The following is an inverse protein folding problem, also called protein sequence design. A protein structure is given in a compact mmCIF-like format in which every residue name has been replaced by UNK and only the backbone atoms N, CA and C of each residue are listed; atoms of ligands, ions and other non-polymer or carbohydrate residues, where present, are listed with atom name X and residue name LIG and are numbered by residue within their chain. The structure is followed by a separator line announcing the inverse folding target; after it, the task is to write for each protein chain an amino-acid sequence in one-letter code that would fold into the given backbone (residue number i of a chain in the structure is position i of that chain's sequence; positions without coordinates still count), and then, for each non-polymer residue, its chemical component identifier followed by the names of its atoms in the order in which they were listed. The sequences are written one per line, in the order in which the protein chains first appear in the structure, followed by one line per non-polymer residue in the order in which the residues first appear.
data_IF_275273304880
#
_entry.id   IF_275273304880
#
_cell.length_a   1.000
_cell.length_b   1.000
_cell.length_c   1.000
_cell.angle_alpha   90.00
_cell.angle_beta   90.00
_cell.angle_gamma   90.00
#
_symmetry.space_group_name_H-M   'P 1'
#
loop_
_entity.id
_entity.type
_entity.pdbx_description
1 polymer ?
#
# COMPACT_ATOMS: atom_id res chain seq x y z
N UNK A 1 -9.40 35.36 17.22
CA UNK A 1 -9.17 33.68 17.67
C UNK A 1 -7.68 33.72 16.96
N UNK A 2 -7.18 32.96 17.92
CA UNK A 2 -5.77 32.17 17.56
C UNK A 2 -5.79 31.65 16.12
N UNK A 3 -4.82 32.02 15.14
CA UNK A 3 -4.91 30.80 13.76
C UNK A 3 -4.79 29.26 13.99
N UNK A 4 -5.41 28.37 14.00
CA UNK A 4 -5.26 26.85 14.14
C UNK A 4 -4.42 25.96 12.96
N UNK A 5 -3.57 25.59 12.97
CA UNK A 5 -2.89 25.07 12.01
C UNK A 5 -2.55 23.63 12.54
N UNK A 6 -3.19 22.50 11.23
CA UNK A 6 -2.90 20.73 11.47
C UNK A 6 -1.47 21.02 11.08
N UNK A 7 -0.65 20.16 11.90
CA UNK A 7 0.47 19.86 11.74
C UNK A 7 0.59 18.05 11.36
N UNK A 8 0.63 17.86 9.50
CA UNK A 8 1.07 16.11 9.58
C UNK A 8 2.47 15.78 10.07
N UNK A 9 3.06 15.18 10.94
CA UNK A 9 4.27 15.13 11.25
C UNK A 9 4.25 13.66 11.99
N UNK A 10 5.33 13.53 12.67
CA UNK A 10 5.87 12.81 13.59
C UNK A 10 6.09 13.23 15.15
N UNK A 11 5.94 12.53 15.60
CA UNK A 11 6.02 12.89 16.80
C UNK A 11 7.04 13.59 17.47
N UNK A 12 6.99 15.06 18.17
CA UNK A 12 8.09 15.77 18.59
C UNK A 12 8.78 16.31 17.53
N UNK A 13 8.88 16.12 15.99
CA UNK A 13 9.54 16.77 15.25
C UNK A 13 10.12 18.34 15.14
N UNK A 14 10.79 18.58 14.49
CA UNK A 14 11.47 20.02 14.93
C UNK A 14 10.58 20.61 14.03
N UNK A 15 9.70 20.47 12.86
CA UNK A 15 8.72 21.50 12.28
C UNK A 15 7.60 21.97 13.73
N UNK A 16 7.32 20.54 14.48
CA UNK A 16 6.50 21.39 15.73
C UNK A 16 6.94 22.36 16.85
N UNK A 17 7.90 22.10 16.86
CA UNK A 17 8.69 22.73 17.74
C UNK A 17 8.76 24.35 17.57
N UNK A 18 8.88 24.60 15.86
CA UNK A 18 8.76 25.85 15.04
C UNK A 18 7.62 26.34 15.35
N UNK A 19 6.78 25.44 15.09
CA UNK A 19 5.13 26.40 15.04
C UNK A 19 5.14 26.52 15.99
N UNK A 20 5.45 25.82 17.12
CA UNK A 20 4.82 26.16 18.67
C UNK A 20 5.12 27.49 19.10
N UNK A 21 4.08 28.19 19.20
CA UNK A 21 3.85 29.48 19.77
C UNK A 21 3.62 30.38 19.18
N UNK A 22 3.44 29.83 17.38
CA UNK A 22 3.00 31.21 16.45
C UNK A 22 1.50 30.98 16.36
N UNK A 23 1.25 29.39 16.77
CA UNK A 23 -0.22 29.33 16.22
C UNK A 23 -0.36 28.04 17.44
N UNK A 24 -1.72 27.75 17.45
CA UNK A 24 -2.37 26.59 18.32
C UNK A 24 -1.99 25.64 17.19
N UNK A 25 -0.63 24.64 17.29
CA UNK A 25 -0.70 23.88 16.62
C UNK A 25 -1.54 22.39 16.86
N UNK A 26 -2.16 22.05 16.28
CA UNK A 26 -2.72 20.39 16.26
C UNK A 26 -1.99 19.21 15.38
N UNK A 27 -1.10 18.60 16.45
CA UNK A 27 -0.74 17.51 15.43
C UNK A 27 -1.16 16.46 15.35
N UNK A 28 -0.72 15.64 13.72
CA UNK A 28 -1.39 14.68 13.88
C UNK A 28 -0.47 13.47 13.18
N UNK A 29 -0.69 12.60 14.04
CA UNK A 29 0.33 11.47 13.27
C UNK A 29 -0.14 10.12 13.35
N UNK A 30 -0.06 9.61 11.98
CA UNK A 30 -0.53 8.44 11.24
C UNK A 30 0.19 7.32 11.14
N UNK A 31 0.18 6.12 12.00
CA UNK A 31 1.01 5.64 11.93
C UNK A 31 0.71 3.96 10.63
N UNK A 32 1.21 3.93 9.48
CA UNK A 32 0.91 3.39 8.99
C UNK A 32 1.35 1.61 8.71
N UNK A 33 2.30 1.73 10.08
CA UNK A 33 2.91 0.31 10.30
C UNK A 33 4.01 0.01 10.81
N UNK A 34 4.88 1.31 12.01
CA UNK A 34 6.07 1.20 12.37
C UNK A 34 5.66 0.97 13.95
N UNK A 35 4.31 0.93 14.23
CA UNK A 35 4.24 0.61 15.40
C UNK A 35 4.33 1.30 16.71
N UNK A 36 4.63 1.58 17.85
CA UNK A 36 5.00 2.05 18.97
C UNK A 36 4.04 2.12 20.02
N UNK A 37 4.78 3.09 20.80
CA UNK A 37 4.05 3.50 22.36
C UNK A 37 3.10 4.74 21.97
N UNK A 38 2.15 5.00 21.60
CA UNK A 38 0.92 5.39 21.70
C UNK A 38 0.95 7.18 22.45
N UNK A 39 1.28 6.06 24.16
CA UNK A 39 1.03 6.91 25.04
C UNK A 39 2.48 8.25 25.13
N UNK A 40 3.53 7.67 24.52
CA UNK A 40 4.66 8.06 24.53
C UNK A 40 5.43 9.27 23.04
N UNK A 41 3.95 8.58 22.00
CA UNK A 41 3.97 9.68 20.84
C UNK A 41 2.95 10.84 20.99
N UNK A 42 1.77 10.80 22.12
CA UNK A 42 0.89 11.63 22.61
C UNK A 42 2.00 12.39 23.11
N UNK A 43 2.69 12.01 24.38
CA UNK A 43 3.51 12.71 25.45
C UNK A 43 4.79 13.57 24.79
N UNK A 44 5.49 13.10 23.39
CA UNK A 44 6.52 14.16 22.95
C UNK A 44 5.12 14.98 21.83
N UNK A 45 4.49 14.64 21.36
CA UNK A 45 3.49 15.71 20.53
C UNK A 45 3.59 16.89 21.57
N UNK A 46 2.90 16.64 22.34
CA UNK A 46 2.27 18.05 23.53
C UNK A 46 3.50 18.27 24.17
N UNK A 47 4.75 17.41 24.75
CA UNK A 47 6.08 18.17 24.92
C UNK A 47 6.50 19.22 24.33
N UNK A 48 6.14 19.09 22.91
CA UNK A 48 7.26 19.37 21.44
C UNK A 48 5.72 21.25 21.21
N UNK A 49 5.11 21.36 22.15
CA UNK A 49 4.13 22.55 22.21
C UNK A 49 2.86 22.32 21.05
N UNK A 50 2.47 20.97 20.87
CA UNK A 50 1.01 21.10 20.48
C UNK A 50 -0.09 21.29 21.40
N UNK A 51 -1.06 21.68 20.63
CA UNK A 51 -2.01 22.11 21.96
C UNK A 51 -2.96 20.69 22.22
N UNK A 52 -2.84 19.78 20.82
CA UNK A 52 -3.22 18.44 20.66
C UNK A 52 -2.92 17.36 19.87
N UNK A 53 -3.18 15.93 20.50
CA UNK A 53 -2.28 15.44 19.49
C UNK A 53 -3.81 14.59 18.84
N UNK A 54 -3.42 13.94 17.80
CA UNK A 54 -4.05 13.23 16.83
C UNK A 54 -3.65 11.75 16.61
N UNK A 55 -4.23 10.80 17.23
CA UNK A 55 -3.09 9.62 16.94
C UNK A 55 -3.96 8.47 15.99
N UNK A 56 -3.56 8.20 14.79
CA UNK A 56 -4.25 7.46 13.96
C UNK A 56 -3.45 5.89 13.82
N UNK A 57 -3.92 4.71 13.96
CA UNK A 57 -3.33 3.42 13.71
C UNK A 57 -4.03 3.00 12.78
N UNK A 58 -3.45 3.65 11.48
CA UNK A 58 -4.01 3.50 10.18
C UNK A 58 -3.33 2.12 9.40
N UNK A 59 -2.88 0.97 10.14
CA UNK A 59 -1.95 -0.26 9.52
C UNK A 59 -3.34 -1.07 8.60
N UNK A 60 -4.41 -1.73 9.37
CA UNK A 60 -5.24 -2.37 8.51
C UNK A 60 -5.75 -1.31 7.25
N UNK A 61 -6.57 -0.28 8.13
CA UNK A 61 -6.82 0.87 7.07
C UNK A 61 -5.72 1.22 5.37
N UNK A 62 -4.78 1.00 5.63
CA UNK A 62 -3.47 1.28 4.73
C UNK A 62 -3.71 -0.19 3.52
N UNK A 63 -3.77 -1.14 4.31
CA UNK A 63 -3.75 -2.66 3.64
C UNK A 63 -5.00 -2.95 2.63
N UNK A 64 -6.14 -2.32 3.56
CA UNK A 64 -7.91 -2.72 2.53
C UNK A 64 -8.37 -1.54 1.87
N UNK A 65 -8.01 -0.10 2.01
CA UNK A 65 -8.31 0.95 1.33
C UNK A 65 -6.94 0.94 0.57
N UNK A 66 -5.81 0.83 0.21
CA UNK A 66 -5.01 1.07 -0.46
C UNK A 66 -4.16 0.47 -0.70
N UNK A 67 -3.58 -0.95 -0.73
CA UNK A 67 -2.86 -1.45 -0.65
C UNK A 67 -3.60 -2.78 -1.32
N UNK A 68 -4.75 -3.19 -1.34
CA UNK A 68 -5.67 -4.25 -1.89
C UNK A 68 -6.26 -3.55 -3.33
N UNK A 69 -6.60 -2.42 -3.43
CA UNK A 69 -6.78 -1.76 -4.89
C UNK A 69 -5.46 -1.70 -5.66
N UNK A 70 -4.53 -1.83 -5.46
CA UNK A 70 -3.29 -1.67 -5.62
C UNK A 70 -2.23 -2.75 -6.02
N UNK A 71 -2.85 -3.96 -5.69
CA UNK A 71 -2.78 -5.40 -5.51
C UNK A 71 -3.56 -5.75 -6.89
N UNK A 72 -5.09 -5.23 -6.90
CA UNK A 72 -5.88 -5.74 -7.93
C UNK A 72 -5.34 -5.17 -9.49
N UNK A 73 -4.98 -3.90 -9.32
CA UNK A 73 -4.15 -3.00 -9.98
C UNK A 73 -3.04 -3.62 -10.58
N UNK A 74 -2.39 -4.73 -9.90
CA UNK A 74 -0.99 -5.08 -9.98
C UNK A 74 0.14 -3.84 -9.41
N UNK A 75 -0.10 -3.31 -9.30
CA UNK A 75 0.96 -2.05 -8.64
C UNK A 75 1.09 -1.78 -7.24
N UNK A 76 1.21 -3.01 -6.64
CA UNK A 76 1.56 -2.98 -5.20
C UNK A 76 2.85 -2.75 -4.82
N UNK A 77 3.63 -3.35 -5.98
CA UNK A 77 5.18 -2.80 -5.79
C UNK A 77 5.33 -0.88 -5.20
N UNK A 78 4.23 0.02 -5.89
CA UNK A 78 4.40 1.10 -5.44
C UNK A 78 3.94 1.68 -3.79
N UNK A 79 3.84 0.57 -3.16
CA UNK A 79 3.34 0.63 -2.19
C UNK A 79 3.69 2.28 -0.79
N UNK A 80 4.91 2.97 -1.02
CA UNK A 80 5.35 3.92 -0.68
C UNK A 80 4.57 5.27 -1.04
N UNK A 81 4.06 5.24 -2.09
CA UNK A 81 3.06 6.13 -2.52
C UNK A 81 1.74 5.95 -2.36
N UNK A 82 1.59 4.96 -1.34
CA UNK A 82 0.01 4.89 -1.14
C UNK A 82 -0.10 5.66 0.26
N UNK A 83 0.97 5.60 0.82
CA UNK A 83 0.86 6.33 2.32
C UNK A 83 0.41 7.34 2.35
N UNK A 84 1.04 8.59 1.56
CA UNK A 84 0.72 9.95 0.98
C UNK A 84 -1.02 10.33 1.28
N UNK A 85 -1.63 9.88 0.24
CA UNK A 85 -3.16 9.71 -0.05
C UNK A 85 -3.85 9.40 1.38
N UNK A 86 -3.38 8.44 2.23
CA UNK A 86 -3.94 7.88 3.59
C UNK A 86 -3.46 9.11 4.64
N UNK A 87 -2.42 9.66 4.29
CA UNK A 87 -1.98 10.35 5.38
C UNK A 87 -2.85 11.78 5.45
N UNK A 88 -3.10 12.14 4.05
CA UNK A 88 -4.01 13.49 3.66
C UNK A 88 -5.33 13.13 3.81
N UNK A 89 -5.86 12.17 3.91
CA UNK A 89 -7.49 12.23 4.54
C UNK A 89 -7.72 12.35 5.94
N UNK A 90 -6.63 11.38 6.63
CA UNK A 90 -6.58 11.87 8.08
C UNK A 90 -6.38 13.52 8.11
N UNK A 91 -5.80 13.57 8.03
CA UNK A 91 -5.42 15.65 8.50
C UNK A 91 -5.99 16.35 7.34
N UNK A 92 -6.71 16.15 6.67
CA UNK A 92 -8.04 17.02 6.58
C UNK A 92 -9.31 16.61 6.98
N UNK A 93 -9.27 15.46 7.82
CA UNK A 93 -10.23 14.97 8.60
C UNK A 93 -10.02 15.90 9.97
N UNK A 94 -8.78 16.08 10.31
CA UNK A 94 -8.46 16.84 11.52
C UNK A 94 -8.12 18.26 11.26
N UNK A 95 -8.14 18.66 10.06
CA UNK A 95 -8.10 20.07 9.72
C UNK A 95 -9.67 20.63 10.26
N UNK A 96 -10.82 20.03 9.27
CA UNK A 96 -12.07 19.80 9.93
C UNK A 96 -12.60 20.00 11.17
N UNK A 97 -12.65 18.63 11.81
CA UNK A 97 -12.89 19.14 12.75
C UNK A 97 -12.25 19.40 14.14
N UNK A 98 -10.95 20.43 14.09
CA UNK A 98 -10.49 21.81 14.87
C UNK A 98 -10.82 22.96 14.33
N UNK A 99 -11.39 22.83 12.77
CA UNK A 99 -11.61 24.55 12.54
C UNK A 99 -10.25 25.01 11.79
N UNK A 100 -9.00 23.88 11.36
CA UNK A 100 -8.25 24.81 10.75
C UNK A 100 -8.52 25.20 9.33
N UNK A 101 -7.95 26.33 8.79
CA UNK A 101 -7.97 26.42 7.35
C UNK A 101 -6.44 26.35 7.23
N UNK A 102 -5.37 25.78 8.01
CA UNK A 102 -3.83 25.53 7.38
C UNK A 102 -3.27 24.06 7.86
N UNK A 103 -2.67 23.66 6.90
CA UNK A 103 -2.18 22.21 7.02
C UNK A 103 -0.79 22.92 6.82
N UNK A 104 0.11 22.20 8.19
CA UNK A 104 1.43 22.13 7.53
C UNK A 104 1.98 20.41 7.67
N UNK A 105 2.99 20.32 7.16
CA UNK A 105 3.36 18.85 7.04
C UNK A 105 5.28 19.39 6.70
N UNK A 106 6.09 18.38 7.78
CA UNK A 106 7.30 18.37 6.82
C UNK A 106 7.85 17.46 6.31
N UNK A 107 7.00 16.96 5.18
CA UNK A 107 7.36 16.13 3.98
C UNK A 107 8.20 16.76 3.00
N UNK A 108 9.08 15.99 2.26
CA UNK A 108 9.86 16.12 1.48
C UNK A 108 9.77 15.35 0.11
N UNK A 109 10.68 15.78 -1.13
CA UNK A 109 10.63 15.44 -2.21
C UNK A 109 9.22 14.73 -2.82
N UNK A 110 9.03 13.89 -3.33
CA UNK A 110 8.16 12.64 -4.10
C UNK A 110 6.98 12.75 -3.02
N UNK A 111 6.94 12.73 -1.74
CA UNK A 111 5.90 12.62 -0.98
C UNK A 111 4.91 13.65 -0.31
N UNK A 112 5.63 14.52 -0.66
CA UNK A 112 5.47 16.12 -0.69
C UNK A 112 4.59 15.93 -1.53
N UNK A 113 5.01 16.03 -2.67
CA UNK A 113 3.79 16.32 -3.87
C UNK A 113 2.64 15.59 -4.17
N UNK A 114 2.92 13.81 -3.50
CA UNK A 114 1.64 13.39 -3.60
C UNK A 114 0.85 13.89 -2.21
N UNK A 115 1.78 14.23 -1.59
CA UNK A 115 0.56 14.59 0.14
C UNK A 115 -0.32 15.79 -0.16
N UNK A 116 0.29 17.10 -0.91
CA UNK A 116 -0.61 17.92 -1.05
C UNK A 116 -1.73 18.17 -2.54
N UNK A 117 -0.98 17.09 -3.40
CA UNK A 117 -2.17 16.85 -4.38
C UNK A 117 -3.35 16.79 -3.73
N UNK A 118 -3.10 15.20 -2.82
CA UNK A 118 -4.02 14.61 -1.52
C UNK A 118 -4.70 15.66 -1.30
N UNK A 119 -3.98 16.76 -0.29
CA UNK A 119 -5.18 18.09 0.31
C UNK A 119 -6.03 18.71 -0.55
N UNK A 120 -5.22 19.28 -1.56
CA UNK A 120 -5.85 19.95 -1.88
C UNK A 120 -7.18 19.25 -3.67
N UNK A 121 -7.46 18.16 -3.36
CA UNK A 121 -8.51 17.05 -3.78
C UNK A 121 -9.13 16.77 -3.27
N UNK A 122 -9.01 17.18 -1.55
CA UNK A 122 -10.16 16.79 -0.52
C UNK A 122 -10.42 17.54 0.18
N UNK A 123 -9.61 18.87 -0.07
CA UNK A 123 -10.30 20.39 0.95
C UNK A 123 -9.32 21.21 0.06
N UNK A 124 -9.62 21.55 -1.21
CA UNK A 124 -9.30 22.89 -1.72
C UNK A 124 -9.29 24.29 -1.43
N UNK A 125 -9.95 24.83 0.02
CA UNK A 125 -10.20 25.30 0.52
C UNK A 125 -9.17 25.44 1.77
N UNK A 126 -8.21 24.52 1.93
CA UNK A 126 -6.93 24.58 2.71
C UNK A 126 -5.63 25.22 2.37
N UNK A 127 -5.36 26.23 3.24
CA UNK A 127 -3.83 26.91 3.02
C UNK A 127 -2.85 25.37 3.37
N UNK A 128 -1.96 24.98 2.71
CA UNK A 128 -0.87 24.06 2.71
C UNK A 128 0.35 24.71 2.59
N UNK A 129 1.14 24.46 4.26
CA UNK A 129 2.28 25.16 4.22
C UNK A 129 3.41 23.97 4.49
N UNK A 130 4.54 23.35 3.39
CA UNK A 130 5.84 23.14 3.69
C UNK A 130 6.48 23.64 4.76
N UNK A 131 7.13 23.13 5.98
CA UNK A 131 7.81 23.09 7.47
C UNK A 131 9.00 22.41 6.68
N UNK A 132 10.27 23.01 6.19
CA UNK A 132 11.15 22.78 5.93
C UNK A 132 11.97 21.16 7.12
N UNK A 133 11.66 20.41 6.55
CA UNK A 133 12.57 19.21 7.27
C UNK A 133 13.98 19.70 7.84
N UNK A 134 14.51 19.55 9.14
CA UNK A 134 15.85 19.70 9.37
C UNK A 134 16.81 18.42 8.34
N UNK A 135 17.88 19.38 7.92
CA UNK A 135 18.33 18.55 6.49
C UNK A 135 18.75 17.06 7.71
N UNK A 136 18.40 16.08 7.25
CA UNK A 136 18.32 14.74 7.28
C UNK A 136 19.68 14.12 6.98
N UNK A 137 20.78 14.36 7.88
CA UNK A 137 21.75 13.68 6.97
C UNK A 137 21.97 11.81 6.20
N UNK A 138 20.71 11.56 7.00
CA UNK A 138 20.73 10.19 7.49
C UNK A 138 20.24 9.10 6.09
N UNK A 139 21.46 8.80 4.99
CA UNK A 139 20.63 8.09 4.00
C UNK A 139 20.69 6.69 5.36
N UNK A 140 19.08 5.84 5.03
CA UNK A 140 19.60 5.02 6.04
C UNK A 140 20.28 3.83 5.38
N UNK A 141 20.87 3.27 6.79
CA UNK A 141 22.25 2.50 6.48
C UNK A 141 21.86 1.55 5.68
N UNK A 142 22.81 0.69 4.99
CA UNK A 142 22.63 -0.60 3.90
C UNK A 142 22.25 -1.50 4.31
N UNK A 143 21.24 -2.04 4.27
CA UNK A 143 20.57 -3.09 4.70
C UNK A 143 21.59 -4.42 4.19
N UNK A 144 22.37 -4.91 5.35
CA UNK A 144 23.06 -6.03 4.92
C UNK A 144 22.43 -7.11 4.22
N UNK A 145 23.72 -7.86 3.70
CA UNK A 145 23.71 -8.84 3.02
C UNK A 145 22.56 -10.55 3.56
N UNK A 146 21.27 -10.65 2.83
CA UNK A 146 20.44 -11.84 4.13
C UNK A 146 21.45 -12.63 2.83
N UNK A 147 22.24 -13.99 3.97
CA UNK A 147 22.42 -15.74 3.51
C UNK A 147 20.94 -16.42 2.47
N UNK A 148 20.93 -17.02 1.60
CA UNK A 148 19.40 -17.26 1.54
C UNK A 148 19.34 -18.93 2.57
N UNK A 149 18.46 -18.71 3.08
CA UNK A 149 18.11 -19.87 3.59
C UNK A 149 16.91 -20.76 2.69
N UNK A 150 16.80 -21.26 3.87
CA UNK A 150 16.10 -22.67 2.74
C UNK A 150 14.69 -22.47 1.71
N UNK A 151 14.53 -22.85 0.56
CA UNK A 151 13.65 -22.72 0.43
C UNK A 151 12.43 -22.80 0.56
N UNK A 152 11.06 -21.52 1.01
CA UNK A 152 9.75 -21.76 1.42
C UNK A 152 8.87 -21.73 0.56
N UNK A 153 8.29 -22.83 0.70
CA UNK A 153 7.00 -23.23 0.15
C UNK A 153 5.77 -22.91 0.51
N UNK A 154 4.86 -21.92 0.04
CA UNK A 154 3.28 -21.49 0.17
C UNK A 154 2.70 -21.64 -0.85
N UNK A 155 1.48 -21.94 -0.47
CA UNK A 155 -0.14 -21.56 -1.01
C UNK A 155 -0.66 -20.41 -0.68
N UNK A 156 -1.19 -19.18 -1.80
CA UNK A 156 -2.18 -18.18 -1.53
C UNK A 156 -3.91 -18.70 -2.03
N UNK A 157 -4.37 -18.29 -1.09
CA UNK A 157 -6.16 -18.51 -1.81
C UNK A 157 -6.24 -17.01 -1.92
N UNK A 158 -6.86 -17.19 -3.28
CA UNK A 158 -7.55 -15.68 -3.30
C UNK A 158 -9.07 -15.66 -3.59
N UNK A 159 -9.52 -14.92 -2.97
CA UNK A 159 -11.21 -14.67 -3.93
C UNK A 159 -11.71 -13.34 -4.42
N UNK A 160 -11.82 -13.21 -5.28
CA UNK A 160 -12.35 -11.89 -6.44
C UNK A 160 -11.25 -11.26 -6.14
N UNK A 161 -9.97 -11.32 -6.53
CA UNK A 161 -8.87 -10.50 -6.26
C UNK A 161 -8.17 -10.28 -4.94
N UNK A 162 -8.68 -10.97 -4.12
CA UNK A 162 -8.37 -10.48 -2.46
C UNK A 162 -7.30 -11.84 -2.18
N UNK A 163 -7.08 -11.59 -0.90
CA UNK A 163 -5.94 -12.83 -0.53
C UNK A 163 -6.97 -13.03 0.84
N UNK A 164 -6.94 -14.11 0.71
CA UNK A 164 -8.06 -14.98 2.25
C UNK A 164 -7.45 -16.14 2.47
N UNK A 165 -6.21 -16.90 2.08
CA UNK A 165 -5.55 -17.73 2.91
C UNK A 165 -4.37 -17.99 2.58
N UNK A 166 -3.14 -18.33 3.49
CA UNK A 166 -2.13 -18.67 3.54
C UNK A 166 -2.13 -20.14 3.72
N UNK A 167 -1.62 -21.54 3.18
CA UNK A 167 -1.15 -22.66 3.48
C UNK A 167 -3.21 -23.52 4.21
N UNK A 168 -4.01 -22.66 3.38
CA UNK A 168 -5.22 -23.53 4.00
C UNK A 168 -5.70 -22.29 5.72
N UNK A 169 -5.02 -21.73 6.03
CA UNK A 169 -5.20 -21.08 7.03
C UNK A 169 -6.05 -19.67 6.76
N UNK A 170 -7.03 -19.34 7.33
CA UNK A 170 -7.64 -18.24 6.67
C UNK A 170 -6.83 -16.78 7.09
N UNK A 171 -7.09 -15.87 6.78
CA UNK A 171 -6.15 -14.95 6.56
C UNK A 171 -6.92 -13.34 6.44
N UNK A 172 -6.97 -12.41 6.84
CA UNK A 172 -7.51 -10.83 6.43
C UNK A 172 -6.77 -10.36 5.76
N UNK A 173 -6.39 -9.14 4.52
CA UNK A 173 -5.61 -8.56 3.94
C UNK A 173 -4.53 -7.56 4.92
N UNK A 174 -4.60 -7.62 6.24
CA UNK A 174 -3.20 -7.15 6.75
C UNK A 174 -2.66 -7.68 7.72
N UNK A 175 -3.33 -9.41 7.69
CA UNK A 175 -2.36 -10.53 8.31
C UNK A 175 -1.69 -11.41 7.25
N UNK A 176 -2.14 -11.50 5.98
CA UNK A 176 -1.55 -11.74 4.08
C UNK A 176 -0.67 -10.77 4.69
N UNK A 177 -0.53 -9.49 4.59
CA UNK A 177 0.55 -8.48 4.38
C UNK A 177 2.07 -9.07 5.45
N UNK A 178 1.60 -9.44 6.73
CA UNK A 178 2.16 -9.46 7.60
C UNK A 178 2.70 -10.52 7.56
N UNK A 179 2.46 -11.54 7.41
CA UNK A 179 2.65 -13.03 7.21
C UNK A 179 3.69 -13.31 6.56
N UNK A 180 3.43 -12.70 5.17
CA UNK A 180 4.07 -12.60 3.80
C UNK A 180 5.29 -11.77 4.30
N UNK A 181 5.41 -10.76 4.83
CA UNK A 181 6.05 -9.77 4.84
C UNK A 181 7.61 -10.01 5.81
N UNK A 182 7.30 -11.24 6.91
CA UNK A 182 7.98 -12.09 7.93
C UNK A 182 8.28 -13.35 7.00
N UNK A 183 7.95 -14.29 6.14
CA UNK A 183 8.02 -15.54 5.14
C UNK A 183 9.43 -14.51 3.77
N UNK A 184 8.86 -13.85 3.43
CA UNK A 184 8.88 -13.38 1.66
C UNK A 184 10.20 -12.65 2.19
N UNK A 185 10.53 -12.11 3.52
CA UNK A 185 11.23 -10.84 4.10
C UNK A 185 12.74 -11.95 4.35
N UNK A 186 12.33 -12.93 5.42
CA UNK A 186 13.35 -13.88 5.06
C UNK A 186 14.13 -14.68 4.06
N UNK A 187 13.60 -14.85 2.84
CA UNK A 187 14.15 -15.27 1.31
C UNK A 187 14.63 -14.22 1.06
N UNK A 188 14.32 -13.26 1.31
CA UNK A 188 15.02 -11.66 1.11
C UNK A 188 14.52 -10.91 -0.40
N UNK A 189 12.94 -11.79 -0.49
CA UNK A 189 12.32 -10.95 -1.39
C UNK A 189 11.68 -9.60 -1.63
N UNK A 190 11.82 -9.15 -2.72
CA UNK A 190 11.25 -8.04 -2.83
C UNK A 190 12.42 -6.68 -2.79
N UNK A 191 13.66 -7.41 -2.02
CA UNK A 191 14.68 -6.42 -2.02
C UNK A 191 15.25 -5.89 -3.39
N UNK A 192 15.10 -4.54 -3.68
CA UNK A 192 15.79 -4.59 -4.94
C UNK A 192 17.11 -3.34 -5.16
N UNK A 193 16.91 -2.89 -3.51
CA UNK A 193 18.24 -1.64 -3.33
C UNK A 193 19.08 -1.62 -2.38
N UNK A 194 18.70 -2.75 -1.33
CA UNK A 194 19.16 -2.89 -0.02
C UNK A 194 18.77 -1.41 0.95
N UNK A 195 17.97 -0.54 0.58
CA UNK A 195 17.05 0.65 1.50
C UNK A 195 15.77 0.05 1.85
N UNK A 196 15.74 0.29 3.46
CA UNK A 196 14.43 -0.61 3.88
C UNK A 196 13.02 0.16 3.83
N UNK A 197 13.27 1.49 3.00
CA UNK A 197 11.95 2.22 2.52
C UNK A 197 12.00 1.69 1.07
N UNK A 198 12.06 0.54 0.66
CA UNK A 198 11.97 0.55 -0.82
C UNK A 198 11.81 -1.26 -0.63
N UNK A 199 12.15 -2.04 0.07
CA UNK A 199 11.60 -3.43 0.44
C UNK A 199 10.34 -3.56 0.87
N UNK A 200 9.35 -4.67 0.02
CA UNK A 200 8.39 -4.93 -0.04
C UNK A 200 7.87 -6.49 -0.57
N UNK A 201 8.44 -7.05 0.16
CA UNK A 201 8.96 -8.44 0.20
C UNK A 201 7.11 -8.99 -0.20
N UNK A 202 6.18 -8.92 1.20
CA UNK A 202 4.70 -9.02 0.90
C UNK A 202 4.41 -8.66 -0.24
N UNK A 203 4.25 -7.50 -0.52
CA UNK A 203 3.49 -6.59 -1.97
C UNK A 203 4.22 -7.42 -3.12
N UNK A 204 5.89 -8.18 -3.04
CA UNK A 204 6.15 -8.58 -4.25
C UNK A 204 5.36 -10.22 -4.27
N UNK A 205 5.66 -10.92 -3.79
CA UNK A 205 4.73 -11.99 -3.22
C UNK A 205 3.30 -12.03 -3.77
N UNK A 206 2.83 -11.50 -3.23
CA UNK A 206 1.02 -11.06 -3.64
C UNK A 206 0.91 -10.35 -5.36
N UNK A 207 1.52 -9.52 -5.69
CA UNK A 207 1.53 -9.63 -7.35
C UNK A 207 1.81 -10.37 -7.87
N UNK A 208 3.28 -11.07 -7.30
CA UNK A 208 3.31 -11.91 -8.68
C UNK A 208 2.38 -13.47 -8.39
N UNK A 209 1.68 -13.57 -7.32
CA UNK A 209 0.68 -14.27 -7.30
C UNK A 209 -0.94 -14.27 -8.05
N UNK A 210 -1.01 -12.66 -7.95
CA UNK A 210 -2.06 -12.21 -8.21
C UNK A 210 -2.00 -12.13 -9.63
N UNK A 211 -1.06 -11.43 -10.60
CA UNK A 211 -0.49 -11.90 -11.78
C UNK A 211 -0.90 -13.34 -12.17
N UNK A 212 -0.47 -14.28 -12.00
CA UNK A 212 -0.54 -15.38 -12.69
C UNK A 212 -1.90 -16.52 -11.90
N UNK A 213 -2.52 -16.10 -11.04
CA UNK A 213 -4.29 -16.01 -10.92
C UNK A 213 -4.52 -15.56 -12.21
N UNK A 214 -4.48 -14.39 -12.16
CA UNK A 214 -5.38 -13.76 -13.79
C UNK A 214 -5.23 -14.49 -14.77
N UNK A 215 -3.99 -14.60 -15.34
CA UNK A 215 -3.49 -15.39 -16.48
C UNK A 215 -4.40 -16.82 -16.99
N UNK A 216 -4.91 -17.30 -15.42
CA UNK A 216 -5.79 -18.30 -15.62
C UNK A 216 -7.33 -18.07 -15.59
N UNK A 217 -7.63 -16.47 -14.95
CA UNK A 217 -8.90 -16.60 -14.59
C UNK A 217 -9.89 -15.50 -15.72
N UNK A 218 -8.49 -14.66 -16.49
CA UNK A 218 -9.19 -13.81 -17.51
C UNK A 218 -9.26 -14.28 -18.81
N UNK A 219 -10.35 -13.89 -19.43
CA UNK A 219 -9.98 -14.34 -21.06
C UNK A 219 -9.02 -12.73 -21.79
N UNK A 220 -7.98 -13.81 -22.54
CA UNK A 220 -7.16 -13.10 -23.01
C UNK A 220 -7.09 -11.63 -23.40
N UNK A 221 -8.32 -10.83 -24.23
CA UNK A 221 -8.69 -9.80 -24.68
C UNK A 221 -8.39 -8.97 -23.67
N UNK A 222 -9.75 -9.56 -22.72
CA UNK A 222 -9.61 -8.60 -21.10
C UNK A 222 -8.13 -8.44 -20.65
N UNK A 223 -7.18 -9.66 -20.42
CA UNK A 223 -6.47 -9.03 -20.02
C UNK A 223 -5.46 -8.40 -20.42
N UNK A 224 -5.20 -8.93 -21.76
CA UNK A 224 -4.38 -7.74 -22.57
C UNK A 224 -5.05 -6.14 -22.38
N UNK A 225 -6.02 -5.37 -22.18
CA UNK A 225 -6.58 -4.58 -22.12
C UNK A 225 -6.03 -4.14 -20.68
N UNK A 226 -6.20 -4.95 -19.43
CA UNK A 226 -6.00 -4.60 -18.07
C UNK A 226 -4.52 -4.30 -18.32
N UNK A 227 -3.58 -4.82 -18.76
CA UNK A 227 -2.43 -4.28 -18.37
C UNK A 227 -1.74 -3.31 -18.66
N UNK A 228 -2.92 -2.56 -19.99
CA UNK A 228 -2.95 -1.02 -20.09
C UNK A 228 -3.15 -0.43 -18.84
N UNK A 229 -4.46 -0.78 -18.46
CA UNK A 229 -5.12 -0.07 -17.65
C UNK A 229 -4.45 0.07 -15.96
N UNK A 230 -3.81 -1.34 -15.70
CA UNK A 230 -2.91 -1.03 -14.80
C UNK A 230 -1.53 -0.50 -14.50
N UNK A 231 -0.71 -0.26 -15.54
CA UNK A 231 0.11 0.90 -15.94
C UNK A 231 -0.52 1.84 -15.67
N UNK A 232 -1.13 2.35 -16.26
CA UNK A 232 -2.22 3.97 -16.15
C UNK A 232 -2.07 3.98 -14.70
N UNK A 233 -3.11 3.24 -14.14
CA UNK A 233 -3.28 3.51 -12.24
C UNK A 233 -1.87 3.20 -11.67
N UNK A 234 -1.21 2.91 -12.12
CA UNK A 234 -0.10 2.70 -11.17
C UNK A 234 0.86 3.93 -11.41
N UNK A 235 0.63 5.00 -12.48
CA UNK A 235 1.46 6.08 -12.99
C UNK A 235 0.68 7.41 -12.06
N UNK A 236 -0.72 6.91 -12.46
CA UNK A 236 -1.88 7.75 -11.60
C UNK A 236 -1.36 8.28 -9.88
N UNK A 237 -1.21 7.03 -8.96
CA UNK A 237 -0.46 6.81 -7.81
C UNK A 237 0.85 7.48 -7.86
N UNK A 238 1.87 6.87 -8.78
CA UNK A 238 2.75 7.58 -8.41
C UNK A 238 2.86 8.89 -8.92
N UNK A 239 1.92 9.62 -9.37
CA UNK A 239 2.43 10.81 -9.88
C UNK A 239 1.29 11.90 -8.55
N UNK A 240 0.67 11.04 -7.80
CA UNK A 240 0.10 11.44 -6.18
C UNK A 240 -1.60 11.85 -7.26
N UNK A 241 -2.33 11.13 -7.89
CA UNK A 241 -3.22 11.47 -8.38
C UNK A 241 -3.74 10.36 -8.11
N UNK A 242 -4.29 10.22 -6.84
CA UNK A 242 -4.94 8.92 -5.75
C UNK A 242 -6.57 9.14 -5.96
N UNK A 243 -6.80 10.40 -5.95
CA UNK A 243 -8.41 10.98 -5.86
C UNK A 243 -8.85 12.08 -6.96
N UNK A 244 -8.00 11.41 -8.48
CA UNK A 244 -7.90 11.95 -9.46
C UNK A 244 -9.60 11.06 -10.17
N UNK A 245 -10.50 11.89 -10.67
CA UNK A 245 -11.45 10.94 -11.59
C UNK A 245 -10.91 10.00 -12.82
N UNK A 246 -9.50 10.25 -13.34
CA UNK A 246 -9.22 8.80 -13.97
C UNK A 246 -9.32 7.95 -13.27
N UNK A 247 -8.18 7.54 -12.26
CA UNK A 247 -8.24 6.50 -10.74
C UNK A 247 -9.01 6.08 -10.47
N UNK A 248 -10.43 6.89 -10.22
CA UNK A 248 -11.86 6.08 -9.80
C UNK A 248 -12.46 5.53 -10.84
N UNK A 249 -12.21 5.88 -12.70
CA UNK A 249 -12.81 5.06 -13.29
C UNK A 249 -11.77 3.97 -13.56
N UNK A 250 -10.41 4.16 -13.23
CA UNK A 250 -10.19 3.25 -13.71
C UNK A 250 -10.57 1.77 -12.90
N UNK A 251 -10.33 2.12 -10.90
CA UNK A 251 -11.11 1.40 -10.05
C UNK A 251 -12.35 0.77 -10.07
N UNK A 252 -13.45 1.23 -11.13
CA UNK A 252 -14.40 0.71 -11.43
C UNK A 252 -14.14 -0.89 -12.46
N UNK A 253 -13.43 -0.21 -13.47
CA UNK A 253 -13.03 -1.00 -14.75
C UNK A 253 -11.92 -2.39 -13.60
N UNK A 254 -11.29 -2.06 -13.19
CA UNK A 254 -10.46 -3.13 -12.23
C UNK A 254 -11.24 -3.95 -11.03
N UNK A 255 -12.30 -3.28 -10.75
CA UNK A 255 -12.81 -4.40 -9.63
C UNK A 255 -14.11 -4.69 -10.70
N UNK A 256 -14.80 -4.89 -11.66
CA UNK A 256 -15.28 -5.85 -12.46
C UNK A 256 -14.21 -6.96 -13.30
N UNK A 257 -13.30 -6.89 -13.63
CA UNK A 257 -12.45 -7.36 -14.09
C UNK A 257 -12.05 -8.44 -12.43
N UNK A 258 -11.79 -8.33 -11.86
CA UNK A 258 -11.70 -9.06 -9.96
C UNK A 258 -12.91 -10.23 -9.86
N UNK A 259 -13.98 -9.81 -10.38
CA UNK A 259 -15.23 -10.88 -9.83
C UNK A 259 -14.76 -12.31 -9.99
N UNK A 260 -14.20 -12.94 -11.39
CA UNK A 260 -13.98 -14.30 -11.06
C UNK A 260 -12.44 -14.67 -10.78
N UNK A 261 -11.38 -13.60 -10.47
CA UNK A 261 -10.14 -13.76 -9.62
C UNK A 261 -10.22 -14.51 -8.41
N UNK A 262 -10.40 -15.91 -8.56
CA UNK A 262 -10.58 -16.67 -7.45
C UNK A 262 -9.81 -17.80 -7.41
N UNK A 263 -9.16 -18.24 -6.60
CA UNK A 263 -7.98 -19.83 -6.95
C UNK A 263 -6.88 -19.51 -6.04
N UNK A 264 -6.17 -21.00 -6.37
CA UNK A 264 -5.39 -20.79 -5.59
C UNK A 264 -3.97 -20.76 -6.28
N UNK A 265 -2.42 -19.89 -5.65
CA UNK A 265 -1.28 -20.21 -6.32
C UNK A 265 -0.46 -20.30 -5.35
N UNK A 266 0.32 -21.58 -6.12
CA UNK A 266 1.63 -21.88 -5.23
C UNK A 266 2.84 -21.29 -5.33
N UNK A 267 3.42 -20.78 -4.12
CA UNK A 267 4.77 -20.12 -4.71
C UNK A 267 6.12 -20.83 -4.11
N UNK A 268 7.24 -20.78 -4.45
CA UNK A 268 8.65 -21.19 -3.80
C UNK A 268 9.45 -19.74 -3.54
N UNK A 269 9.29 -19.43 -2.27
CA UNK A 269 10.44 -18.22 -1.86
C UNK A 269 11.81 -18.61 -1.73
N UNK A 270 12.34 -18.45 -2.62
CA UNK A 270 14.01 -18.34 -2.00
C UNK A 270 14.80 -17.74 -3.26
N UNK A 271 16.43 -16.55 -2.59
CA UNK A 271 17.29 -16.58 -3.00
C UNK A 271 16.94 -15.04 -3.56
N UNK A 272 15.65 -14.25 -2.98
CA UNK A 272 15.48 -12.93 -3.00
C UNK A 272 14.04 -12.87 -4.34
N UNK A 273 13.52 -13.88 -4.33
CA UNK A 273 12.43 -14.59 -5.56
C UNK A 273 11.13 -15.23 -5.14
N UNK A 274 9.96 -14.63 -5.76
CA UNK A 274 8.98 -15.57 -4.85
C UNK A 274 8.52 -15.70 -6.88
N UNK A 275 9.27 -17.48 -6.84
CA UNK A 275 8.34 -17.96 -8.40
C UNK A 275 7.60 -19.00 -8.09
N UNK A 276 6.31 -19.23 -9.16
CA UNK A 276 5.25 -19.50 -9.40
C UNK A 276 5.41 -20.94 -9.30
N UNK A 277 4.90 -21.68 -8.65
CA UNK A 277 5.19 -23.58 -9.15
C UNK A 277 3.50 -24.05 -9.20
N UNK A 278 2.73 -23.70 -9.06
CA UNK A 278 1.66 -24.02 -9.08
C UNK A 278 0.34 -23.19 -9.16
N UNK A 279 -0.89 -23.32 -9.96
CA UNK A 279 -1.66 -21.84 -10.44
C UNK A 279 -3.18 -23.10 -10.65
N UNK A 280 -4.31 -22.73 -9.87
CA UNK A 280 -5.41 -23.33 -9.95
C UNK A 280 -6.39 -22.30 -10.07
N UNK A 281 -7.34 -22.04 -11.01
CA UNK A 281 -8.78 -20.83 -11.01
C UNK A 281 -9.60 -21.28 -10.37
N UNK A 282 -10.71 -21.29 -10.04
CA UNK A 282 -11.51 -21.80 -10.31
C UNK A 282 -12.71 -21.53 -11.24
N UNK A 283 -13.43 -22.31 -12.05
CA UNK A 283 -14.29 -22.17 -13.29
C UNK A 283 -14.68 -20.76 -13.19
N UNK A 284 -14.82 -19.93 -13.88
CA UNK A 284 -15.55 -18.96 -14.42
C UNK A 284 -17.11 -19.71 -14.68
N UNK A 285 -18.36 -19.21 -13.45
CA UNK A 285 -19.85 -19.97 -14.62
C UNK A 285 -19.67 -19.42 -15.75
N UNK A 286 -20.01 -20.90 -16.27
CA UNK A 286 -20.67 -20.68 -17.66
C UNK A 286 -21.05 -19.51 -18.04
N UNK A 287 -20.60 -18.43 -18.68
CA UNK A 287 -21.16 -17.33 -19.35
C UNK A 287 -22.68 -17.51 -20.20
N UNK A 288 -23.84 -17.54 -20.71
CA UNK A 288 -24.89 -18.13 -21.45
C UNK A 288 -24.63 -17.43 -22.64
N UNK A 289 -24.02 -16.58 -22.99
CA UNK A 289 -23.19 -15.63 -24.02
C UNK A 289 -22.40 -16.39 -25.05
N UNK A 290 -21.89 -17.02 -24.55
CA UNK A 290 -19.97 -17.55 -25.47
C UNK A 290 -20.49 -19.14 -24.62
N UNK A 291 -20.55 -19.79 -25.97
CA UNK A 291 -20.64 -21.26 -26.51
C UNK A 291 -19.16 -22.06 -25.39
N UNK A 292 -19.96 -22.92 -24.87
CA UNK A 292 -19.51 -23.95 -23.86
C UNK A 292 -17.63 -23.85 -24.50
N UNK A 293 -16.85 -23.46 -24.11
CA UNK A 293 -15.09 -23.42 -24.49
C UNK A 293 -14.86 -25.04 -23.39
N UNK A 294 -13.92 -25.44 -23.89
CA UNK A 294 -13.77 -26.66 -23.17
C UNK A 294 -12.49 -26.37 -21.80
N UNK A 295 -12.86 -27.44 -20.91
CA UNK A 295 -12.17 -26.32 -19.74
C UNK A 295 -10.48 -27.09 -20.19
N UNK A 296 -9.81 -25.77 -19.77
CA UNK A 296 -8.07 -26.71 -19.53
C UNK A 296 -7.41 -27.26 -18.13
N UNK A 297 -7.62 -28.62 -18.16
CA UNK A 297 -7.11 -29.31 -16.86
C UNK A 297 -5.63 -29.45 -16.73
N UNK A 298 -4.68 -29.34 -16.51
CA UNK A 298 -3.66 -29.22 -15.90
C UNK A 298 -2.71 -30.26 -16.41
N UNK A 299 -1.91 -30.66 -17.32
CA UNK A 299 -1.31 -31.76 -17.55
C UNK A 299 -0.61 -31.77 -15.59
N UNK A 300 -0.99 -33.19 -15.25
CA UNK A 300 -0.11 -33.85 -14.19
C UNK A 300 1.67 -34.39 -14.72
N UNK A 301 2.65 -33.59 -14.73
CA UNK A 301 4.03 -34.01 -14.29
C UNK A 301 4.49 -32.56 -14.36
N UNK A 302 5.81 -32.21 -13.68
CA UNK A 302 6.92 -31.38 -13.99
C UNK A 302 7.86 -31.94 -14.56
N UNK A 303 8.24 -32.38 -16.03
CA UNK A 303 9.82 -33.05 -16.17
C UNK A 303 10.85 -32.42 -15.70
N UNK A 304 11.20 -33.04 -14.82
CA UNK A 304 12.75 -32.91 -14.62
C UNK A 304 13.73 -32.96 -16.20
N UNK A 305 14.13 -31.62 -16.43
CA UNK A 305 15.63 -31.75 -17.22
C UNK A 305 16.44 -30.81 -16.59
#
# INVERSE_FOLDING_TARGET
MSERVVLACSAGSDALRRLAGRAEVVAVVVDPGRGGDWEALRRRALAGGAVEAVLADARDELTDRYCLPALRANALRSASALVAPLVAEHVVEAARRHGATTVAHDRAGADRIRFEAGVAALAPGLAVVAVAPADDPAGHPPVGRIEPGDPDELVLTFDRGTPVAIDGETVTMPQAVRELNRRAGVSGVGRLTGVRAFDTPGASALTTAHHQLEDVTLEPDLLRFKRRVERRWGALVHDGLWFSPLKQALDSFIDTTQQHVSGEVRLVLHGGRAVVTGRRGEEPLPDPGLGAGRPRRLPDKIAAT
#
